data_IF_824651809683
#
_entry.id   IF_824651809683
#
_cell.length_a   1.000
_cell.length_b   1.000
_cell.length_c   1.000
_cell.angle_alpha   90.00
_cell.angle_beta   90.00
_cell.angle_gamma   90.00
#
_symmetry.space_group_name_H-M   'P 1'
#
loop_
_entity.id
_entity.type
_entity.pdbx_description
1 polymer ?
#
# COMPACT_ATOMS: atom_id res chain seq x y z
N UNK A 1 -12.50 20.73 13.69
CA UNK A 1 -12.45 20.52 13.62
C UNK A 1 -11.74 19.54 13.02
N UNK A 2 -11.80 19.43 13.29
CA UNK A 2 -11.67 19.37 13.04
C UNK A 2 -11.17 18.07 12.54
N UNK A 3 -11.07 18.03 11.82
CA UNK A 3 -10.49 17.05 11.93
C UNK A 3 -10.24 16.27 11.78
N UNK A 4 -8.85 16.44 11.64
CA UNK A 4 -8.39 16.54 11.99
C UNK A 4 -7.39 15.69 11.71
N UNK A 5 -7.08 15.37 11.40
CA UNK A 5 -6.18 14.48 11.19
C UNK A 5 -6.70 13.33 11.09
N UNK A 6 -6.77 12.87 10.10
CA UNK A 6 -7.80 11.82 10.02
C UNK A 6 -6.70 10.26 9.48
N UNK A 7 -5.14 11.17 8.97
CA UNK A 7 -4.43 10.25 8.75
C UNK A 7 -3.60 9.41 9.90
N UNK A 8 -3.76 10.06 11.06
CA UNK A 8 -2.87 9.51 12.15
C UNK A 8 -4.16 8.84 12.85
N UNK A 9 -5.05 9.16 12.52
CA UNK A 9 -5.70 7.97 13.45
C UNK A 9 -5.74 6.35 12.42
N UNK A 10 -5.60 6.58 11.45
CA UNK A 10 -6.22 5.70 10.18
C UNK A 10 -4.79 5.00 9.97
N UNK A 11 -3.65 5.02 10.72
CA UNK A 11 -2.32 3.91 10.50
C UNK A 11 -2.96 2.66 11.15
N UNK A 12 -2.37 1.75 9.61
CA UNK A 12 -2.76 0.14 10.67
C UNK A 12 -1.49 -0.56 10.04
N UNK A 13 -1.66 -2.12 10.99
CA UNK A 13 -0.83 -2.51 11.07
C UNK A 13 -1.50 -3.22 9.67
N UNK A 14 0.16 -4.22 8.92
CA UNK A 14 -0.06 -5.14 7.87
C UNK A 14 -1.40 -5.71 7.47
N UNK A 15 -1.72 -6.43 8.14
CA UNK A 15 -2.72 -7.09 8.60
C UNK A 15 -4.63 -6.65 7.86
N UNK A 16 -4.46 -5.17 8.92
CA UNK A 16 -5.47 -4.57 8.67
C UNK A 16 -5.48 -4.70 7.64
N UNK A 17 -4.34 -3.28 7.29
CA UNK A 17 -4.43 -2.73 5.73
C UNK A 17 -4.53 -3.86 4.59
N UNK A 18 -4.39 -5.05 4.52
CA UNK A 18 -4.50 -5.62 3.36
C UNK A 18 -6.13 -6.27 3.65
N UNK A 19 -6.42 -6.17 4.84
CA UNK A 19 -8.17 -6.59 4.65
C UNK A 19 -8.59 -5.39 4.13
N UNK A 20 -8.06 -4.20 4.69
CA UNK A 20 -8.63 -2.61 3.72
C UNK A 20 -8.31 -3.00 2.41
N UNK A 21 -7.90 -3.42 2.31
CA UNK A 21 -6.98 -3.48 0.54
C UNK A 21 -7.86 -4.52 -0.11
N UNK A 22 -8.18 -5.70 0.37
CA UNK A 22 -9.13 -6.33 -0.31
C UNK A 22 -8.41 -7.40 -1.03
N UNK A 23 -6.63 -7.62 -0.10
CA UNK A 23 -6.02 -8.76 -0.68
C UNK A 23 -5.39 -9.52 0.90
N UNK A 24 -4.33 -10.78 0.48
CA UNK A 24 -4.28 -11.07 1.64
C UNK A 24 -2.73 -10.43 1.75
N UNK A 25 -2.21 -10.63 3.12
CA UNK A 25 -1.11 -10.02 3.60
C UNK A 25 0.33 -10.44 3.08
N UNK A 26 0.23 -11.76 2.54
CA UNK A 26 1.60 -12.24 1.72
C UNK A 26 1.29 -11.25 0.20
N UNK A 27 0.19 -11.00 -0.23
CA UNK A 27 0.25 -9.82 -1.33
C UNK A 27 0.98 -8.89 -1.25
N UNK A 28 0.18 -8.22 0.33
CA UNK A 28 1.03 -7.08 0.54
C UNK A 28 2.45 -7.11 0.37
N UNK A 29 3.20 -8.13 1.46
CA UNK A 29 4.60 -8.54 1.31
C UNK A 29 5.07 -8.30 0.26
N UNK A 30 4.54 -9.03 -0.66
CA UNK A 30 5.25 -9.15 -1.95
C UNK A 30 5.26 -7.86 -2.94
N UNK A 31 4.56 -7.34 -2.68
CA UNK A 31 4.35 -5.62 -3.40
C UNK A 31 5.67 -5.03 -2.35
N UNK A 32 5.80 -5.01 -0.88
CA UNK A 32 6.67 -4.52 -0.63
C UNK A 32 8.15 -4.73 -1.33
N UNK A 33 8.46 -6.04 -1.29
CA UNK A 33 9.13 -7.01 -1.88
C UNK A 33 9.74 -6.08 -2.98
N UNK A 34 8.87 -6.38 -3.78
CA UNK A 34 9.21 -5.56 -5.21
C UNK A 34 9.02 -4.30 -5.52
N UNK A 35 9.10 -3.15 -4.45
CA UNK A 35 9.46 -1.92 -4.64
C UNK A 35 7.97 -1.12 -4.75
N UNK A 36 6.63 -1.85 -5.04
CA UNK A 36 5.42 -1.56 -5.52
C UNK A 36 4.95 -0.03 -4.46
N UNK A 37 5.00 -1.06 -3.13
CA UNK A 37 4.06 -0.36 -2.09
C UNK A 37 5.72 -0.11 -0.68
N UNK A 38 5.76 1.38 0.00
CA UNK A 38 6.80 1.45 1.02
C UNK A 38 6.34 1.81 2.03
N UNK A 39 5.85 1.20 2.97
CA UNK A 39 5.16 1.28 4.61
C UNK A 39 6.10 2.18 5.02
N UNK A 40 5.22 2.86 5.70
CA UNK A 40 5.77 4.14 6.73
C UNK A 40 6.53 3.18 8.11
N UNK A 41 7.59 3.74 7.88
CA UNK A 41 8.80 2.99 8.90
C UNK A 41 8.70 3.58 10.41
N UNK A 42 8.67 2.78 11.79
CA UNK A 42 8.63 3.53 12.81
C UNK A 42 9.55 3.26 13.43
N UNK A 43 10.07 4.10 14.16
CA UNK A 43 11.38 4.32 15.23
C UNK A 43 11.95 3.24 16.01
N UNK A 44 10.94 2.23 16.01
CA UNK A 44 11.16 0.67 16.31
C UNK A 44 10.83 -0.35 15.63
N UNK A 45 11.27 0.22 14.09
CA UNK A 45 11.63 -1.08 12.73
C UNK A 45 9.90 -1.21 12.89
N UNK A 46 9.56 -0.78 13.17
CA UNK A 46 7.76 -1.58 12.51
C UNK A 46 7.33 -0.90 11.38
N UNK A 47 6.03 -1.35 10.95
CA UNK A 47 5.58 -1.05 9.95
C UNK A 47 4.28 -0.62 9.67
N UNK A 48 3.78 0.94 9.29
CA UNK A 48 2.35 1.16 9.45
C UNK A 48 1.85 1.42 8.23
N UNK A 49 0.77 1.31 7.69
CA UNK A 49 -0.36 1.97 6.30
C UNK A 49 -0.80 2.81 6.56
N UNK A 50 -1.13 3.87 5.47
CA UNK A 50 -2.05 4.93 5.99
C UNK A 50 -2.82 4.79 4.80
N UNK A 51 -4.30 5.65 4.94
CA UNK A 51 -5.27 5.32 3.71
C UNK A 51 -4.63 5.18 2.16
N UNK A 52 -3.80 6.56 1.74
CA UNK A 52 -2.90 6.62 1.04
C UNK A 52 -2.43 5.13 0.68
N UNK A 53 -2.02 4.03 1.09
CA UNK A 53 -0.79 3.14 0.88
C UNK A 53 -2.12 2.22 0.59
N UNK A 54 -3.09 2.34 1.30
CA UNK A 54 -4.01 1.37 1.09
C UNK A 54 -4.67 1.42 -0.12
N UNK A 55 -5.21 2.70 -0.51
CA UNK A 55 -5.39 2.91 -2.04
C UNK A 55 -4.30 2.53 -3.12
N UNK A 56 -3.23 2.66 -2.45
CA UNK A 56 -2.35 2.25 -3.84
C UNK A 56 -2.27 0.51 -3.93
N UNK A 57 -2.41 0.12 -2.82
CA UNK A 57 -2.71 -1.52 -2.39
C UNK A 57 -3.57 -1.61 -3.76
N UNK A 58 -4.29 -0.84 -3.89
CA UNK A 58 -5.48 -1.61 -4.53
C UNK A 58 -5.67 -1.14 -5.72
N UNK A 59 -5.10 0.05 -5.90
CA UNK A 59 -5.12 0.14 -7.52
C UNK A 59 -3.81 -0.58 -8.05
N UNK A 60 -2.57 -0.78 -7.49
CA UNK A 60 -1.71 -1.87 -7.91
C UNK A 60 -2.40 -2.91 -8.34
N UNK A 61 -3.26 -3.67 -6.78
CA UNK A 61 -4.09 -4.92 -7.74
C UNK A 61 -4.75 -4.85 -8.71
N UNK A 62 -5.65 -3.50 -8.74
CA UNK A 62 -6.55 -3.57 -10.24
C UNK A 62 -6.14 -3.51 -11.57
N UNK A 63 -4.81 -2.54 -11.81
CA UNK A 63 -4.26 -2.93 -12.57
C UNK A 63 -3.61 -4.21 -12.81
N UNK A 64 -3.21 -5.06 -12.05
CA UNK A 64 -2.06 -6.41 -12.37
C UNK A 64 -3.72 -6.88 -13.04
N UNK A 65 -4.59 -6.53 -12.45
CA UNK A 65 -6.01 -8.08 -12.94
C UNK A 65 -6.34 -7.47 -14.25
N UNK A 66 -6.31 -6.35 -14.58
CA UNK A 66 -6.13 -5.63 -16.22
C UNK A 66 -5.73 -5.97 -16.79
N UNK A 67 -4.64 -6.61 -16.45
CA UNK A 67 -3.48 -6.78 -17.72
C UNK A 67 -1.60 -5.99 -17.26
N UNK A 68 -1.67 -5.41 -16.64
CA UNK A 68 -0.84 -5.08 -16.59
C UNK A 68 0.33 -5.95 -15.89
N UNK A 69 1.64 -5.84 -15.80
CA UNK A 69 2.19 -6.71 -15.19
C UNK A 69 2.86 -6.08 -13.62
N UNK A 70 3.10 -6.58 -12.46
CA UNK A 70 3.96 -5.43 -11.43
C UNK A 70 4.52 -4.83 -11.73
N UNK A 71 6.02 -5.22 -12.67
CA UNK A 71 7.20 -4.36 -12.96
C UNK A 71 6.55 -3.23 -14.02
N UNK A 72 5.49 -3.27 -14.92
CA UNK A 72 4.81 -2.06 -15.70
C UNK A 72 4.24 -1.04 -14.74
N UNK A 73 3.72 -1.91 -13.91
CA UNK A 73 2.96 -0.55 -12.73
C UNK A 73 4.06 0.05 -12.39
N UNK A 74 4.99 -0.49 -11.80
CA UNK A 74 5.89 0.40 -10.66
C UNK A 74 6.75 1.22 -11.58
N UNK A 75 7.21 0.69 -13.30
CA UNK A 75 7.72 1.90 -14.29
C UNK A 75 6.69 3.10 -14.26
N UNK A 76 5.44 2.22 -14.74
CA UNK A 76 4.84 3.16 -15.63
C UNK A 76 4.14 4.44 -14.37
N UNK A 77 3.38 3.73 -13.09
CA UNK A 77 2.85 4.87 -12.74
C UNK A 77 3.00 4.75 -10.98
N UNK A 78 3.91 4.09 -11.12
CA UNK A 78 4.76 4.72 -9.70
C UNK A 78 6.09 5.11 -9.06
N UNK A 79 6.92 5.03 -10.46
CA UNK A 79 7.96 5.74 -10.64
C UNK A 79 8.13 6.67 -11.90
N UNK A 80 7.37 6.32 -13.03
CA UNK A 80 7.05 6.90 -13.95
C UNK A 80 6.97 8.37 -13.94
N UNK A 81 6.98 8.77 -13.26
CA UNK A 81 6.63 9.84 -13.54
C UNK A 81 6.72 10.29 -13.48
#
# INVERSE_FOLDING_TARGET
MVKDKPARKSLMRISQAAQAAGVSRQTVEYYIMLGLIAPIRTPRGGRLFDAALVRRIRLVRKLNRSGYTLRSIRETYLNGR
#
